data_IF_111925291224
#
_entry.id   IF_111925291224
#
_cell.length_a   1.000
_cell.length_b   1.000
_cell.length_c   1.000
_cell.angle_alpha   90.00
_cell.angle_beta   90.00
_cell.angle_gamma   90.00
#
_symmetry.space_group_name_H-M   'P 1'
#
loop_
_entity.id
_entity.type
_entity.pdbx_description
1 polymer ?
#
# COMPACT_ATOMS: atom_id res chain seq x y z
N UNK A 1 12.58 -11.46 -2.11
CA UNK A 1 11.53 -10.49 -1.96
C UNK A 1 12.27 -9.15 -1.68
N UNK A 2 11.72 -8.15 -1.96
CA UNK A 2 12.30 -7.34 -1.98
C UNK A 2 12.01 -6.04 -0.86
N UNK A 3 12.26 -5.46 0.04
CA UNK A 3 11.31 -4.52 1.35
C UNK A 3 11.44 -3.42 0.89
N UNK A 4 10.17 -2.77 0.38
CA UNK A 4 9.57 -1.46 0.94
C UNK A 4 8.89 -0.61 2.31
N UNK A 5 8.37 0.10 2.42
CA UNK A 5 8.16 1.14 3.80
C UNK A 5 6.59 1.97 2.99
N UNK A 6 5.73 2.17 3.67
CA UNK A 6 4.48 3.07 3.32
C UNK A 6 5.12 4.22 4.30
N UNK A 7 5.13 5.20 3.34
CA UNK A 7 5.82 6.36 3.92
C UNK A 7 5.22 7.29 4.87
N UNK A 8 3.63 6.87 5.20
CA UNK A 8 2.65 7.01 6.13
C UNK A 8 3.50 6.72 7.78
N UNK A 9 4.03 5.46 7.57
CA UNK A 9 4.56 5.10 8.73
C UNK A 9 5.58 5.76 9.39
N UNK A 10 6.03 7.09 9.06
CA UNK A 10 7.17 7.89 9.33
C UNK A 10 6.69 9.40 9.23
N UNK A 11 5.14 9.55 9.33
CA UNK A 11 4.57 11.03 8.75
C UNK A 11 5.02 11.84 10.01
N UNK A 12 5.66 11.14 10.89
CA UNK A 12 5.67 12.15 12.74
C UNK A 12 6.89 12.79 12.20
N UNK A 13 7.68 12.75 10.85
CA UNK A 13 9.04 13.30 10.38
C UNK A 13 8.99 13.98 9.06
N UNK A 14 7.76 14.14 8.59
CA UNK A 14 7.63 14.72 7.66
C UNK A 14 6.03 16.17 7.60
N UNK A 15 6.96 17.30 7.40
CA UNK A 15 5.89 18.32 7.13
C UNK A 15 5.62 18.88 5.59
N UNK A 16 6.76 18.96 4.84
CA UNK A 16 7.05 19.26 3.69
C UNK A 16 7.89 19.02 2.97
N UNK A 17 8.08 19.54 1.73
CA UNK A 17 9.10 18.74 0.28
C UNK A 17 10.47 18.63 1.19
N UNK A 18 11.23 19.40 2.10
CA UNK A 18 12.67 18.92 2.21
C UNK A 18 12.58 18.06 3.56
N UNK A 19 11.60 17.56 4.32
CA UNK A 19 11.90 16.75 5.66
C UNK A 19 11.38 15.64 4.75
N UNK A 20 10.59 15.31 3.26
CA UNK A 20 10.33 14.17 3.16
C UNK A 20 11.52 13.63 1.80
N UNK A 21 12.32 14.45 0.95
CA UNK A 21 13.58 14.16 0.54
C UNK A 21 13.94 13.72 1.92
N UNK A 22 14.53 14.09 3.18
CA UNK A 22 15.43 13.85 4.20
C UNK A 22 14.66 12.28 4.53
N UNK A 23 13.64 11.83 4.90
CA UNK A 23 13.03 10.71 5.11
C UNK A 23 13.57 9.34 4.06
N UNK A 24 13.32 10.32 2.72
CA UNK A 24 14.34 9.00 2.18
C UNK A 24 15.26 8.48 2.10
N UNK A 25 16.37 9.35 2.52
CA UNK A 25 17.56 9.59 2.95
C UNK A 25 17.55 8.75 4.09
N UNK A 26 17.08 8.60 5.37
CA UNK A 26 16.86 7.69 6.22
C UNK A 26 16.13 6.37 6.14
N UNK A 27 15.11 6.30 5.19
CA UNK A 27 14.45 4.96 5.01
C UNK A 27 15.95 4.03 4.31
N UNK A 28 16.53 4.66 3.32
CA UNK A 28 17.71 4.06 3.07
C UNK A 28 18.48 3.81 3.67
N UNK A 29 18.66 4.44 4.68
CA UNK A 29 19.91 3.92 5.70
C UNK A 29 19.38 2.56 6.49
N UNK A 30 18.13 2.92 6.77
CA UNK A 30 17.58 2.41 7.95
C UNK A 30 17.35 0.32 6.72
N UNK A 31 17.98 0.66 5.77
CA UNK A 31 17.91 -0.50 4.77
C UNK A 31 17.05 -1.02 3.76
N UNK A 32 15.95 -0.12 3.59
CA UNK A 32 14.60 -0.29 2.92
C UNK A 32 15.20 -0.32 1.06
N UNK A 33 14.49 -0.95 -0.10
CA UNK A 33 14.78 -1.29 -0.99
C UNK A 33 13.66 -0.24 -1.66
N UNK A 34 12.66 0.15 -1.35
CA UNK A 34 11.75 0.84 -2.40
C UNK A 34 10.65 1.95 -0.95
N UNK A 35 9.88 2.73 -1.47
CA UNK A 35 8.72 3.45 -0.96
C UNK A 35 7.89 3.18 -1.41
N UNK A 36 6.85 3.05 -0.45
CA UNK A 36 5.05 4.13 -1.69
C UNK A 36 5.25 5.13 -0.53
N UNK A 37 4.61 5.73 -1.54
CA UNK A 37 3.72 7.60 -1.04
C UNK A 37 2.82 7.51 -0.46
N UNK A 38 2.36 8.29 0.26
CA UNK A 38 1.04 8.59 1.44
C UNK A 38 0.76 10.58 1.20
N UNK A 39 1.00 10.48 -0.29
CA UNK A 39 0.82 12.37 -0.87
C UNK A 39 2.10 12.73 -0.88
N UNK A 40 2.80 14.01 -1.76
CA UNK A 40 3.78 14.09 -2.29
C UNK A 40 4.22 15.55 -1.55
N UNK A 41 3.38 16.10 -0.75
CA UNK A 41 4.01 17.27 0.30
C UNK A 41 4.24 18.26 -1.02
N UNK A 42 3.48 18.76 -1.83
CA UNK A 42 3.55 19.38 -2.92
C UNK A 42 4.99 19.75 -3.51
N UNK A 43 5.79 18.41 -3.26
CA UNK A 43 7.04 18.19 -4.29
C UNK A 43 6.07 17.83 -5.66
N UNK A 44 7.13 18.42 -6.54
CA UNK A 44 7.07 17.77 -8.19
C UNK A 44 7.99 16.49 -8.11
N UNK A 45 7.55 15.60 -9.15
CA UNK A 45 7.80 14.13 -9.59
C UNK A 45 8.74 14.05 -9.96
N UNK A 46 9.78 15.20 -10.45
CA UNK A 46 11.10 14.69 -10.85
C UNK A 46 11.92 15.14 -9.84
N UNK A 47 12.15 16.29 -8.64
CA UNK A 47 12.66 16.45 -7.78
C UNK A 47 12.54 15.11 -6.72
N UNK A 48 11.26 14.22 -6.61
CA UNK A 48 11.08 12.96 -5.95
C UNK A 48 12.02 12.40 -6.41
N UNK A 49 12.19 11.84 -8.02
CA UNK A 49 12.75 10.96 -8.97
C UNK A 49 14.06 10.73 -8.66
N UNK A 50 14.65 12.38 -8.51
CA UNK A 50 15.95 12.62 -8.59
C UNK A 50 16.62 12.07 -6.86
N UNK A 51 15.79 12.32 -6.01
CA UNK A 51 16.13 11.53 -4.91
C UNK A 51 16.25 10.20 -4.79
N UNK A 52 15.31 9.51 -5.20
CA UNK A 52 14.62 8.29 -4.90
C UNK A 52 16.25 7.74 -6.02
N UNK A 53 16.94 8.22 -6.87
CA UNK A 53 17.71 7.48 -8.05
C UNK A 53 19.22 8.07 -6.86
N UNK A 54 19.50 9.50 -6.35
CA UNK A 54 20.57 9.28 -5.64
C UNK A 54 20.46 8.40 -4.51
N UNK A 55 19.97 8.46 -3.92
CA UNK A 55 19.96 7.48 -2.64
C UNK A 55 19.91 5.73 -2.83
N UNK A 56 18.88 5.68 -4.00
CA UNK A 56 18.83 4.15 -4.56
C UNK A 56 17.64 2.96 -3.79
N UNK A 57 16.94 4.31 -4.04
CA UNK A 57 15.38 3.53 -3.39
C UNK A 57 14.44 3.79 -5.10
N UNK A 58 13.54 2.68 -4.90
CA UNK A 58 12.56 2.52 -5.59
C UNK A 58 11.13 2.87 -5.46
N UNK A 59 10.56 3.90 -6.06
CA UNK A 59 8.82 3.81 -6.11
C UNK A 59 8.38 2.44 -5.96
N UNK A 60 7.59 1.71 -5.27
CA UNK A 60 6.59 0.84 -5.55
C UNK A 60 5.35 1.17 -5.96
N UNK A 61 4.69 1.96 -5.19
CA UNK A 61 3.48 2.67 -5.16
C UNK A 61 3.39 4.23 -4.94
N UNK A 62 1.93 4.00 -4.62
CA UNK A 62 1.39 5.96 -3.63
C UNK A 62 -0.04 5.85 -3.44
N UNK A 63 -0.50 6.21 -2.60
CA UNK A 63 -2.00 6.34 -1.94
C UNK A 63 -2.22 7.60 -2.19
N UNK A 64 -3.28 7.93 -3.35
CA UNK A 64 -3.49 8.83 -3.61
C UNK A 64 -5.25 9.00 -3.33
N UNK A 65 -6.22 10.15 -3.38
CA UNK A 65 -7.77 10.10 -3.24
C UNK A 65 -8.34 10.00 -4.21
N UNK A 66 -9.48 9.15 -3.81
CA UNK A 66 -10.45 8.47 -5.03
C UNK A 66 -10.72 9.54 -6.66
N UNK A 67 -10.82 11.05 -6.31
CA UNK A 67 -11.01 12.05 -6.64
C UNK A 67 -9.99 12.41 -7.46
N UNK A 68 -8.89 11.84 -7.45
CA UNK A 68 -7.59 12.30 -7.64
C UNK A 68 -7.88 10.92 -9.44
N UNK A 69 -8.10 10.11 -9.56
CA UNK A 69 -8.57 9.46 -10.85
C UNK A 69 -9.99 9.82 -11.57
N UNK A 70 -10.52 10.65 -10.89
CA UNK A 70 -11.56 10.89 -11.69
C UNK A 70 -11.05 11.61 -13.12
N UNK A 71 -12.33 11.50 -14.30
CA UNK A 71 -11.57 12.15 -15.27
C UNK A 71 -10.62 13.54 -15.80
N UNK A 72 -11.36 14.36 -14.85
CA UNK A 72 -10.41 15.65 -15.30
C UNK A 72 -8.62 15.79 -14.74
N UNK A 73 -8.13 14.84 -13.79
CA UNK A 73 -7.76 14.76 -12.99
C UNK A 73 -6.87 13.23 -13.48
N UNK A 74 -6.79 11.94 -13.41
CA UNK A 74 -6.71 11.00 -13.87
C UNK A 74 -5.31 11.13 -15.03
N UNK A 75 -5.35 11.85 -16.05
CA UNK A 75 -4.33 12.10 -17.11
C UNK A 75 -2.71 12.60 -15.90
N UNK A 76 -3.26 13.57 -15.33
CA UNK A 76 -2.12 14.45 -14.83
C UNK A 76 -1.58 13.62 -13.25
N UNK A 77 -2.69 12.67 -12.65
CA UNK A 77 -1.75 11.58 -11.41
C UNK A 77 -1.35 11.25 -12.19
N UNK A 78 -1.37 10.03 -13.53
CA UNK A 78 -1.04 8.46 -13.64
C UNK A 78 0.40 9.35 -14.42
N UNK A 79 0.84 10.70 -14.92
CA UNK A 79 1.60 11.30 -15.63
C UNK A 79 2.74 11.49 -14.67
N UNK A 80 2.61 11.82 -13.37
CA UNK A 80 3.29 12.14 -12.03
C UNK A 80 3.95 10.65 -11.37
N UNK A 81 3.09 9.73 -11.29
CA UNK A 81 3.12 8.29 -10.64
C UNK A 81 4.42 7.50 -11.94
N UNK A 82 4.23 7.85 -13.23
CA UNK A 82 4.81 7.14 -14.20
C UNK A 82 6.02 7.83 -14.35
N UNK A 83 6.33 9.36 -14.13
CA UNK A 83 7.39 9.99 -13.81
C UNK A 83 8.77 9.28 -12.51
N UNK A 84 7.85 9.01 -11.17
CA UNK A 84 8.15 8.57 -9.90
C UNK A 84 8.60 7.09 -10.74
N UNK A 85 8.62 6.31 -11.64
CA UNK A 85 8.52 4.99 -11.94
C UNK A 85 7.85 3.74 -11.36
N UNK A 86 7.05 4.40 -10.90
CA UNK A 86 6.01 3.31 -10.15
C UNK A 86 5.31 2.53 -11.09
N UNK A 87 5.17 1.54 -10.86
CA UNK A 87 4.11 0.39 -11.19
C UNK A 87 2.78 0.14 -11.14
N UNK A 88 2.48 0.48 -9.44
CA UNK A 88 1.02 0.70 -9.35
C UNK A 88 0.80 1.77 -8.11
N UNK A 89 -0.64 2.32 -8.29
CA UNK A 89 -0.86 3.47 -7.64
C UNK A 89 -2.34 3.75 -7.11
N UNK A 90 -2.99 3.69 -5.50
CA UNK A 90 -4.22 3.69 -5.29
C UNK A 90 -4.75 4.40 -4.34
N UNK A 91 -6.11 3.97 -4.16
CA UNK A 91 -6.12 4.44 -2.75
C UNK A 91 -5.94 4.00 -1.37
N UNK A 92 -5.55 4.77 -0.14
CA UNK A 92 -5.63 4.14 1.09
C UNK A 92 -6.60 4.07 1.47
N UNK A 93 -8.23 4.27 1.07
CA UNK A 93 -9.18 3.78 1.63
C UNK A 93 -10.16 4.57 0.70
N UNK A 94 -11.12 4.67 0.60
CA UNK A 94 -12.62 5.45 -0.60
C UNK A 94 -13.76 4.77 0.30
N UNK A 95 -14.94 5.43 -0.07
CA UNK A 95 -16.22 5.22 0.52
C UNK A 95 -16.77 3.93 0.07
N UNK A 96 -17.55 2.97 0.56
CA UNK A 96 -17.30 1.56 0.46
C UNK A 96 -18.62 1.32 1.58
N UNK A 97 -19.29 1.48 2.47
CA UNK A 97 -19.80 1.18 3.55
C UNK A 97 -21.58 1.03 3.05
N UNK A 98 -21.62 1.33 1.69
CA UNK A 98 -23.07 0.75 0.89
C UNK A 98 -22.67 0.33 -0.38
N UNK A 99 -23.62 -0.35 -0.97
CA UNK A 99 -23.17 -1.03 -2.21
C UNK A 99 -23.16 -0.08 -3.92
N UNK A 100 -23.59 0.89 -3.12
CA UNK A 100 -23.41 1.87 -4.01
C UNK A 100 -22.37 2.65 -4.41
N UNK A 101 -21.71 2.97 -2.94
CA UNK A 101 -20.26 3.46 -2.66
C UNK A 101 -19.31 2.62 -3.38
N UNK A 102 -19.27 1.23 -2.89
CA UNK A 102 -18.32 -0.01 -3.12
C UNK A 102 -18.59 -0.15 -4.61
N UNK A 103 -19.77 -0.20 -5.63
CA UNK A 103 -19.31 0.07 -7.27
C UNK A 103 -18.81 1.36 -7.53
N UNK A 104 -19.12 2.20 -7.00
CA UNK A 104 -18.97 3.80 -7.31
C UNK A 104 -17.23 3.84 -7.48
N UNK A 105 -17.05 3.28 -6.13
CA UNK A 105 -15.16 3.06 -6.22
C UNK A 105 -14.19 2.14 -6.98
N UNK A 106 -15.01 1.30 -7.15
CA UNK A 106 -14.53 -0.04 -8.04
C UNK A 106 -14.70 0.42 -9.33
N UNK A 107 -15.71 0.77 -9.94
CA UNK A 107 -15.95 1.65 -11.03
C UNK A 107 -14.98 3.06 -11.75
N UNK A 108 -14.44 3.88 -10.48
CA UNK A 108 -13.58 4.75 -10.55
C UNK A 108 -12.58 4.11 -11.02
N UNK A 109 -12.43 3.64 -9.71
CA UNK A 109 -10.45 2.85 -10.15
C UNK A 109 -10.49 1.80 -10.83
N UNK A 110 -11.16 1.47 -11.39
CA UNK A 110 -11.12 0.23 -12.47
C UNK A 110 -11.19 0.81 -13.71
N UNK A 111 -11.75 1.97 -14.36
CA UNK A 111 -11.76 3.22 -15.37
C UNK A 111 -10.32 3.39 -15.74
N UNK A 112 -9.90 3.89 -13.76
CA UNK A 112 -8.18 4.74 -13.92
C UNK A 112 -7.75 3.85 -14.57
N UNK A 113 -7.69 2.09 -14.10
CA UNK A 113 -6.98 0.87 -13.64
C UNK A 113 -6.55 1.25 -15.62
N UNK A 114 -7.63 0.60 -16.54
CA UNK A 114 -7.55 0.52 -18.01
C UNK A 114 -7.21 1.68 -18.59
N UNK A 115 -7.31 2.87 -18.27
CA UNK A 115 -6.52 4.24 -18.70
C UNK A 115 -4.83 3.70 -18.45
N UNK A 116 -4.75 3.77 -17.27
CA UNK A 116 -3.16 3.61 -16.94
C UNK A 116 -2.15 2.51 -17.62
N UNK A 117 -3.00 1.01 -17.37
CA UNK A 117 -2.49 -0.02 -17.70
C UNK A 117 -2.30 0.20 -19.49
N UNK A 118 -3.23 0.72 -19.82
CA UNK A 118 -3.11 0.89 -21.81
C UNK A 118 -1.98 1.93 -21.88
N UNK A 119 -2.16 2.90 -21.37
CA UNK A 119 -0.46 3.90 -21.64
C UNK A 119 0.20 3.79 -21.10
N UNK A 120 0.53 3.34 -19.72
CA UNK A 120 1.78 2.58 -19.02
C UNK A 120 2.71 2.21 -18.77
N UNK A 121 1.49 0.81 -18.42
CA UNK A 121 1.38 -0.25 -17.65
C UNK A 121 1.36 -0.26 -16.33
N UNK A 122 0.60 0.61 -15.64
CA UNK A 122 0.53 0.65 -14.35
C UNK A 122 -0.89 0.29 -13.52
N UNK A 123 -1.02 -0.39 -12.87
CA UNK A 123 -1.85 -1.13 -11.81
C UNK A 123 -2.33 0.13 -11.12
N UNK A 124 -4.19 0.51 -11.11
CA UNK A 124 -4.78 0.97 -9.81
C UNK A 124 -5.32 0.19 -9.09
N UNK A 125 -5.09 0.71 -7.85
CA UNK A 125 -5.70 -0.36 -7.09
C UNK A 125 -6.43 -0.27 -5.91
N UNK A 126 -6.80 -0.80 -4.76
CA UNK A 126 -7.94 -0.70 -3.72
C UNK A 126 -7.40 -1.01 -2.14
N UNK A 127 -6.77 -0.41 -1.42
CA UNK A 127 -5.93 -0.77 -0.04
C UNK A 127 -7.58 -0.85 0.97
N UNK A 128 -7.23 -2.09 1.38
CA UNK A 128 -8.31 -2.37 2.55
C UNK A 128 -7.78 -2.34 4.24
N UNK A 129 -9.21 -2.21 4.84
CA UNK A 129 -8.73 -1.95 6.39
C UNK A 129 -9.61 -3.44 6.79
N UNK A 130 -10.20 -3.42 7.86
CA UNK A 130 -10.94 -4.30 8.13
C UNK A 130 -12.43 -4.67 7.94
N UNK A 131 -13.00 -3.17 7.26
CA UNK A 131 -14.44 -2.76 7.40
C UNK A 131 -14.74 -3.51 5.99
N UNK A 132 -13.44 -3.43 5.12
CA UNK A 132 -14.11 -4.20 3.88
C UNK A 132 -14.68 -5.79 4.08
N UNK A 133 -14.00 -5.93 4.85
CA UNK A 133 -14.62 -7.54 4.93
C UNK A 133 -15.45 -8.11 6.15
N UNK A 134 -16.75 -6.68 6.32
CA UNK A 134 -18.08 -6.90 6.59
C UNK A 134 -19.04 -6.58 6.01
N UNK A 135 -19.75 -7.69 5.66
CA UNK A 135 -20.91 -7.96 4.84
C UNK A 135 -22.03 -6.76 4.64
N UNK A 136 -21.96 -6.10 3.66
CA UNK A 136 -23.26 -5.43 2.95
C UNK A 136 -24.51 -5.68 3.67
N UNK A 137 -25.67 -5.27 3.23
CA UNK A 137 -27.03 -6.00 3.52
C UNK A 137 -27.53 -6.57 2.67
N UNK A 138 -26.58 -6.73 1.48
CA UNK A 138 -26.86 -7.65 0.29
C UNK A 138 -26.30 -9.01 0.53
N UNK A 139 -25.54 -9.00 1.66
CA UNK A 139 -24.65 -10.45 2.54
C UNK A 139 -23.09 -10.01 1.15
N UNK A 140 -23.02 -9.21 0.25
CA UNK A 140 -21.62 -9.07 -0.81
C UNK A 140 -20.80 -8.26 0.64
N UNK A 141 -19.08 -8.78 0.40
CA UNK A 141 -18.17 -7.88 0.89
C UNK A 141 -18.03 -6.66 -0.11
N UNK A 142 -17.32 -5.38 0.80
CA UNK A 142 -16.92 -4.47 -0.17
C UNK A 142 -15.71 -4.92 -0.84
N UNK A 143 -14.71 -5.23 -0.45
CA UNK A 143 -13.52 -6.39 -0.64
C UNK A 143 -13.93 -6.62 -2.00
N UNK A 144 -14.65 -7.85 -1.80
CA UNK A 144 -14.86 -8.39 -3.72
C UNK A 144 -15.92 -7.62 -4.45
N UNK A 145 -16.62 -6.75 -4.00
CA UNK A 145 -16.69 -5.70 -5.03
C UNK A 145 -16.42 -5.04 -5.57
N UNK A 146 -15.37 -4.30 -4.87
CA UNK A 146 -14.07 -3.43 -5.44
C UNK A 146 -12.97 -4.44 -6.36
N UNK A 147 -12.79 -5.78 -5.66
CA UNK A 147 -11.77 -6.27 -6.35
C UNK A 147 -12.10 -7.13 -8.00
N UNK A 148 -13.61 -7.25 -7.90
CA UNK A 148 -13.89 -7.34 -8.84
C UNK A 148 -13.57 -6.17 -10.21
N UNK A 149 -13.64 -5.41 -10.01
CA UNK A 149 -13.47 -3.96 -10.60
C UNK A 149 -12.18 -3.66 -10.99
N UNK A 150 -11.14 -3.44 -9.53
CA UNK A 150 -9.92 -3.31 -10.08
C UNK A 150 -8.98 -4.05 -8.97
N UNK A 151 -7.50 -3.65 -9.51
CA UNK A 151 -6.57 -4.28 -8.89
C UNK A 151 -6.86 -3.84 -7.38
N UNK A 152 -6.10 -4.68 -6.36
CA UNK A 152 -5.74 -4.47 -4.81
C UNK A 152 -4.64 -4.48 -4.16
N UNK A 153 -4.80 -3.81 -2.98
CA UNK A 153 -3.53 -3.74 -2.24
C UNK A 153 -4.04 -4.23 -1.07
N UNK A 154 -3.50 -5.58 -0.35
CA UNK A 154 -4.14 -6.69 0.81
C UNK A 154 -3.13 -6.20 2.00
N UNK A 155 -3.74 -5.42 2.81
CA UNK A 155 -3.63 -5.28 4.63
C UNK A 155 -3.06 -6.73 5.12
N UNK A 156 -2.21 -7.00 5.46
CA UNK A 156 -2.34 -8.81 5.91
C UNK A 156 -2.96 -8.31 7.64
N UNK A 157 -2.59 -7.19 8.10
CA UNK A 157 -2.94 -6.96 9.35
C UNK A 157 -4.65 -6.47 9.71
N UNK A 158 -5.11 -6.02 9.04
CA UNK A 158 -6.32 -5.49 8.85
C UNK A 158 -7.32 -7.21 8.58
N UNK A 159 -6.94 -8.07 7.37
CA UNK A 159 -7.99 -8.79 6.56
C UNK A 159 -7.41 -9.95 8.00
N UNK A 160 -5.97 -10.11 8.72
CA UNK A 160 -6.46 -10.91 9.88
C UNK A 160 -7.44 -10.25 11.50
N UNK A 161 -7.10 -9.11 11.04
CA UNK A 161 -8.30 -8.68 12.78
C UNK A 161 -9.22 -8.81 12.07
N UNK A 162 -9.93 -8.69 11.19
CA UNK A 162 -11.12 -9.25 10.43
C UNK A 162 -11.69 -10.67 10.41
N UNK A 163 -10.52 -11.61 10.84
CA UNK A 163 -11.09 -12.96 11.07
C UNK A 163 -10.43 -13.27 9.98
N UNK A 164 -10.10 -13.16 8.66
CA UNK A 164 -9.71 -14.02 7.79
C UNK A 164 -8.62 -15.04 7.73
N UNK A 165 -8.08 -15.82 6.94
CA UNK A 165 -7.20 -16.68 6.29
C UNK A 165 -6.06 -16.02 5.37
N UNK A 166 -4.92 -15.47 6.23
CA UNK A 166 -4.42 -14.84 4.69
C UNK A 166 -3.81 -15.22 3.78
N UNK A 167 -3.51 -17.09 4.16
CA UNK A 167 -2.56 -17.79 3.29
C UNK A 167 -3.94 -18.12 2.20
N UNK A 168 -5.33 -18.50 2.45
CA UNK A 168 -6.28 -18.84 1.70
C UNK A 168 -6.81 -17.10 1.10
N UNK A 169 -7.10 -16.27 1.69
CA UNK A 169 -7.06 -14.21 1.27
C UNK A 169 -6.36 -14.47 -0.16
N UNK A 170 -5.06 -14.87 -0.32
CA UNK A 170 -3.82 -14.06 -0.73
C UNK A 170 -4.19 -15.01 -1.92
N UNK A 171 -3.89 -16.09 -1.76
CA UNK A 171 -3.91 -17.58 -2.79
C UNK A 171 -5.10 -17.26 -3.46
N UNK A 172 -6.71 -17.16 -3.19
CA UNK A 172 -7.73 -17.36 -3.78
C UNK A 172 -7.88 -15.80 -4.64
N UNK A 173 -7.12 -15.12 -4.07
CA UNK A 173 -7.22 -13.38 -5.02
C UNK A 173 -5.92 -13.18 -5.59
N UNK A 174 -4.99 -13.77 -6.00
CA UNK A 174 -3.74 -13.82 -5.89
C UNK A 174 -3.36 -12.92 -7.94
N UNK A 175 -4.61 -13.12 -9.03
CA UNK A 175 -4.17 -12.44 -10.04
C UNK A 175 -4.82 -10.79 -9.74
N UNK A 176 -5.40 -10.49 -8.67
CA UNK A 176 -6.24 -9.29 -8.56
C UNK A 176 -4.90 -8.47 -7.52
N UNK A 177 -4.07 -9.00 -6.94
CA UNK A 177 -3.01 -8.22 -5.71
C UNK A 177 -2.31 -7.26 -6.92
N UNK A 178 -1.75 -6.41 -6.52
CA UNK A 178 -1.06 -5.42 -7.10
C UNK A 178 0.03 -5.41 -6.56
N UNK A 179 -0.51 -4.94 -5.17
CA UNK A 179 0.70 -4.64 -3.99
C UNK A 179 0.25 -5.30 -2.71
N UNK A 180 1.39 -5.75 -1.64
CA UNK A 180 0.95 -6.40 -0.81
C UNK A 180 1.76 -5.65 0.74
N UNK A 181 0.99 -5.00 1.77
CA UNK A 181 0.91 -4.37 2.79
C UNK A 181 1.26 -5.67 3.91
N UNK A 182 2.62 -5.67 4.48
CA UNK A 182 2.72 -6.71 5.85
C UNK A 182 2.85 -5.47 6.94
N UNK A 183 2.11 -6.10 7.88
CA UNK A 183 1.52 -5.30 8.70
C UNK A 183 1.16 -6.00 10.19
N UNK A 184 1.62 -5.38 11.41
CA UNK A 184 1.61 -6.42 12.72
C UNK A 184 0.21 -5.72 13.84
N UNK A 185 -0.03 -6.47 14.34
CA UNK A 185 -0.94 -5.36 15.35
C UNK A 185 -1.52 -6.05 16.54
N UNK A 186 -2.12 -5.82 17.74
CA UNK A 186 -2.98 -6.55 18.79
C UNK A 186 -4.01 -5.78 19.16
N UNK A 187 -5.34 -6.48 18.48
CA UNK A 187 -6.68 -5.87 19.08
C UNK A 187 -7.13 -4.78 18.49
N UNK A 188 -7.07 -4.40 17.32
CA UNK A 188 -7.20 -3.26 16.12
C UNK A 188 -5.93 -2.53 16.00
N UNK A 189 -4.83 -2.67 17.23
CA UNK A 189 -4.06 -1.36 17.46
C UNK A 189 -2.42 -1.70 16.47
N UNK A 190 -2.13 -1.39 15.38
CA UNK A 190 -1.17 -1.54 14.76
C UNK A 190 0.14 -1.46 15.49
N UNK A 191 0.95 -2.66 15.38
CA UNK A 191 2.47 -2.35 15.83
C UNK A 191 3.90 -2.59 15.09
N UNK A 192 4.99 -2.51 15.40
CA UNK A 192 6.18 -3.01 14.99
C UNK A 192 5.77 -4.75 14.30
N UNK A 193 6.55 -4.92 13.04
CA UNK A 193 6.38 -5.98 12.87
C UNK A 193 7.11 -7.00 13.94
N UNK A 194 6.46 -8.40 14.39
CA UNK A 194 6.81 -9.07 14.98
C UNK A 194 6.26 -9.05 17.08
N UNK A 195 5.96 -7.88 16.63
CA UNK A 195 5.43 -7.32 18.08
C UNK A 195 3.61 -7.31 18.07
N UNK A 196 3.12 -8.19 17.23
CA UNK A 196 1.33 -8.21 16.81
C UNK A 196 1.30 -9.73 16.82
N UNK A 197 0.00 -10.06 16.63
CA UNK A 197 -0.41 -11.30 16.98
C UNK A 197 -0.63 -11.73 15.54
N UNK A 198 -0.39 -11.10 14.08
CA UNK A 198 -0.23 -11.47 12.63
C UNK A 198 0.65 -12.98 12.34
N UNK A 199 0.73 -13.89 11.97
CA UNK A 199 0.94 -14.56 11.30
C UNK A 199 2.23 -14.47 10.03
N UNK A 200 3.06 -13.76 10.80
CA UNK A 200 3.75 -12.90 9.49
C UNK A 200 4.51 -13.92 8.63
N UNK A 201 5.23 -14.98 9.20
CA UNK A 201 5.71 -16.83 8.69
C UNK A 201 4.33 -17.04 7.71
N UNK A 202 3.44 -16.49 7.88
CA UNK A 202 2.50 -17.79 6.65
C UNK A 202 1.94 -16.42 6.05
N UNK A 203 2.04 -15.40 6.08
CA UNK A 203 1.85 -14.47 5.35
C UNK A 203 2.89 -14.29 4.27
N UNK A 204 4.68 -14.16 4.73
CA UNK A 204 5.80 -14.38 3.95
C UNK A 204 5.78 -15.71 2.68
N UNK A 205 5.21 -16.55 3.41
CA UNK A 205 5.17 -18.28 2.65
C UNK A 205 3.70 -17.90 1.72
N UNK A 206 2.74 -17.34 1.62
CA UNK A 206 1.57 -17.12 0.95
C UNK A 206 2.48 -16.13 -0.02
N UNK A 207 2.73 -14.98 -0.17
CA UNK A 207 3.63 -14.41 -0.69
C UNK A 207 4.27 -14.53 -1.50
N UNK A 208 5.63 -15.61 -1.50
CA UNK A 208 6.52 -16.17 -2.13
C UNK A 208 5.78 -17.67 -3.04
N UNK A 209 4.62 -18.34 -2.48
CA UNK A 209 3.80 -19.25 -3.38
C UNK A 209 3.26 -18.49 -4.53
N UNK A 210 2.84 -16.93 -4.26
CA UNK A 210 1.94 -16.43 -5.47
C UNK A 210 2.89 -15.23 -6.00
N UNK A 211 4.19 -15.45 -5.75
CA UNK A 211 5.03 -14.60 -6.58
C UNK A 211 5.25 -13.02 -6.40
N UNK A 212 4.50 -12.51 -4.92
CA UNK A 212 4.74 -11.53 -4.68
C UNK A 212 6.07 -10.57 -4.47
N UNK A 213 6.50 -9.76 -5.54
CA UNK A 213 8.09 -9.49 -5.52
C UNK A 213 7.98 -8.32 -3.89
N UNK A 214 7.34 -7.47 -3.81
CA UNK A 214 7.96 -6.46 -3.10
C UNK A 214 6.77 -6.90 -1.27
N UNK A 215 7.13 -6.57 -0.52
CA UNK A 215 6.53 -6.64 0.80
C UNK A 215 6.37 -5.25 1.59
N UNK A 216 5.33 -4.35 1.53
CA UNK A 216 5.66 -3.31 2.00
C UNK A 216 5.10 -3.02 3.61
N UNK A 217 5.80 -2.91 4.08
CA UNK A 217 6.00 -2.59 5.97
C UNK A 217 5.19 -1.07 6.01
N UNK A 218 4.19 -1.30 7.17
CA UNK A 218 3.76 -0.20 7.18
C UNK A 218 3.36 -0.40 8.68
N UNK A 219 3.25 0.69 9.49
CA UNK A 219 2.37 0.82 10.73
C UNK A 219 1.73 2.29 11.11
N UNK A 220 0.31 2.63 11.37
CA UNK A 220 -0.51 3.72 11.46
C UNK A 220 -0.29 4.05 12.79
N UNK A 221 0.59 3.25 13.74
CA UNK A 221 0.86 4.04 14.79
C UNK A 221 1.98 3.11 15.94
N UNK A 222 3.08 4.20 14.89
CA UNK A 222 4.32 3.95 15.24
C UNK A 222 4.65 4.44 16.80
N UNK A 223 5.56 3.73 17.55
CA UNK A 223 6.06 4.22 18.18
C UNK A 223 7.62 3.34 18.54
N UNK A 224 8.59 4.68 19.32
CA UNK A 224 8.38 5.86 20.43
C UNK A 224 8.30 6.37 18.85
N UNK A 225 8.76 6.19 17.44
CA UNK A 225 9.05 7.18 16.29
C UNK A 225 8.81 6.24 15.24
N UNK A 226 8.30 7.13 13.75
CA UNK A 226 8.52 6.09 12.63
C UNK A 226 9.88 5.73 12.27
N UNK A 227 11.03 6.22 12.29
CA UNK A 227 12.07 5.45 12.23
C UNK A 227 12.55 4.45 13.01
N UNK A 228 12.24 4.34 14.35
CA UNK A 228 12.92 3.24 15.40
C UNK A 228 11.83 2.68 14.83
N UNK A 229 10.91 2.53 14.46
CA UNK A 229 9.66 1.11 14.26
C UNK A 229 10.02 1.04 13.08
N UNK A 230 9.92 1.34 12.27
CA UNK A 230 10.43 0.55 10.80
C UNK A 230 11.75 0.16 10.92
N UNK A 231 12.84 0.50 11.51
CA UNK A 231 13.99 -0.26 11.81
C UNK A 231 13.90 -1.45 12.29
N UNK A 232 12.93 -1.63 13.35
CA UNK A 232 12.85 -2.99 13.99
C UNK A 232 11.76 -3.85 13.04
N UNK A 233 10.81 -3.13 12.19
CA UNK A 233 10.04 -4.57 11.58
C UNK A 233 10.97 -4.81 10.50
N UNK A 234 12.10 -4.19 9.97
CA UNK A 234 13.02 -4.59 9.27
C UNK A 234 13.69 -5.93 9.40
N UNK A 235 14.28 -5.12 10.56
CA UNK A 235 15.12 -6.39 11.39
C UNK A 235 14.33 -7.65 11.76
N UNK A 236 12.72 -7.52 11.79
CA UNK A 236 12.06 -8.92 11.96
C UNK A 236 11.82 -9.77 10.88
N UNK A 237 11.38 -8.39 10.06
CA UNK A 237 11.20 -9.21 8.59
C UNK A 237 12.33 -10.07 7.75
N UNK A 238 13.38 -9.67 8.13
CA UNK A 238 14.52 -9.87 7.42
C UNK A 238 15.35 -11.37 7.73
N UNK A 239 14.27 -11.57 9.27
CA UNK A 239 14.58 -12.82 9.80
C UNK A 239 13.79 -13.76 8.92
N UNK A 240 13.36 -13.84 8.55
CA UNK A 240 11.60 -14.28 8.01
C UNK A 240 11.64 -14.58 6.67
N UNK A 241 12.14 -13.87 5.47
CA UNK A 241 12.14 -14.01 4.35
C UNK A 241 13.20 -14.60 3.99
#
# INVERSE_FOLDING_TARGET
MKLAVQVYSVRDHINDSETLLKALEEIKKIGYDGVEFAGFFNTDAATIKAKLDEVGLVCVGAHMGLGDFEADKLEATIEYINTLGAKAVGVGGAPHSTMDEAVNTGDVLGAAEKYAMDKYGIKVYYHNHCEEFVALENGLYPIDVIGDRCSLEIDTYWSFHAGEDNYKLLTEKKDKIALLHVKDGIDGKPKALGEGNNDLATVVKAAKDIGIEWLIVENDDPVPTGFEDIARSIKYIKGII
#
